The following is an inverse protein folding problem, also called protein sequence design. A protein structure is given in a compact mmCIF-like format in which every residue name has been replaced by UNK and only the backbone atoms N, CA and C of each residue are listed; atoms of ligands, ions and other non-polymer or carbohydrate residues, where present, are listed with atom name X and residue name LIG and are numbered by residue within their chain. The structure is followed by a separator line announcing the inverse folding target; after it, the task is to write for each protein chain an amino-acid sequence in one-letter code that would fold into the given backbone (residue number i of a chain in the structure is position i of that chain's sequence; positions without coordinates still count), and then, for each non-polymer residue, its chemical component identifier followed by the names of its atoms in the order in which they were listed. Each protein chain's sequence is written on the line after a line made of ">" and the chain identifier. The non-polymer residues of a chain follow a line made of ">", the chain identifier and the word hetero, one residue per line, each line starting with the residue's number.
data_IF_494231949486
#
_entry.id   IF_494231949486
#
_cell.length_a   1.000
_cell.length_b   1.000
_cell.length_c   1.000
_cell.angle_alpha   90.00
_cell.angle_beta   90.00
_cell.angle_gamma   90.00
#
_symmetry.space_group_name_H-M   'P 1'
#
loop_
_entity.id
_entity.type
_entity.pdbx_description
1 polymer ?
#
# COMPACT_ATOMS: atom_id res chain seq x y z
N UNK A 1 -11.05 -74.05 4.68
CA UNK A 1 -10.38 -73.62 6.65
C UNK A 1 -10.31 -72.01 6.58
N UNK A 2 -11.08 -71.37 6.91
CA UNK A 2 -12.63 -71.46 7.77
C UNK A 2 -11.73 -72.17 9.37
N UNK A 3 -11.90 -71.41 10.31
CA UNK A 3 -11.70 -71.80 12.05
C UNK A 3 -10.62 -71.45 12.21
N UNK A 4 -9.84 -70.72 12.27
CA UNK A 4 -8.44 -69.98 13.19
C UNK A 4 -8.77 -68.98 13.25
N UNK A 5 -9.76 -68.42 13.51
CA UNK A 5 -10.65 -67.80 14.85
C UNK A 5 -8.92 -67.85 16.17
N UNK A 6 -8.54 -66.10 16.36
CA UNK A 6 -8.99 -66.03 17.89
C UNK A 6 -7.34 -66.56 18.72
N UNK A 7 -6.52 -66.29 18.27
CA UNK A 7 -5.83 -66.26 20.08
C UNK A 7 -4.23 -64.81 19.95
N UNK A 8 -4.54 -64.14 18.68
CA UNK A 8 -3.70 -63.14 18.88
C UNK A 8 -3.96 -61.33 18.23
N UNK A 9 -5.36 -61.63 19.47
CA UNK A 9 -5.96 -60.08 19.93
C UNK A 9 -5.41 -60.08 21.05
N UNK A 10 -5.00 -60.73 22.14
CA UNK A 10 -5.21 -60.34 23.34
C UNK A 10 -3.03 -60.23 23.47
N UNK A 11 -2.33 -59.62 24.75
CA UNK A 11 -1.43 -59.39 24.81
C UNK A 11 -0.14 -58.47 23.99
N UNK A 12 -0.80 -57.38 23.60
CA UNK A 12 0.24 -55.86 23.42
C UNK A 12 -0.28 -54.88 24.30
N UNK A 13 -0.88 -54.68 25.28
CA UNK A 13 -1.13 -53.23 26.06
C UNK A 13 -0.03 -53.60 27.19
N UNK A 14 1.34 -53.04 26.91
CA UNK A 14 2.23 -52.06 27.98
C UNK A 14 2.85 -51.12 26.94
N UNK A 15 3.37 -50.36 28.31
CA UNK A 15 4.08 -49.40 27.91
C UNK A 15 4.78 -48.77 27.02
N UNK A 16 4.04 -47.29 26.61
CA UNK A 16 4.78 -46.36 26.28
C UNK A 16 4.20 -44.92 26.78
N UNK A 17 4.79 -45.13 28.03
CA UNK A 17 4.55 -42.99 28.89
C UNK A 17 5.52 -42.66 28.60
N UNK A 18 5.77 -41.69 27.31
CA UNK A 18 6.50 -40.90 27.12
C UNK A 18 6.38 -39.42 27.67
N UNK A 19 6.95 -38.98 28.85
CA UNK A 19 6.50 -37.37 29.38
C UNK A 19 6.83 -36.43 28.70
N UNK A 20 5.57 -36.11 28.03
CA UNK A 20 5.79 -35.01 27.29
C UNK A 20 5.86 -33.65 27.79
N UNK A 21 7.58 -33.36 27.68
CA UNK A 21 7.81 -31.72 27.89
C UNK A 21 7.42 -30.65 27.29
N UNK A 22 6.13 -30.54 27.64
CA UNK A 22 5.85 -28.68 27.14
C UNK A 22 7.07 -27.97 26.98
N UNK A 23 7.71 -27.87 26.14
CA UNK A 23 8.75 -26.24 25.34
C UNK A 23 7.65 -25.48 25.69
N UNK A 24 7.86 -24.65 26.45
CA UNK A 24 7.39 -23.38 27.20
C UNK A 24 8.56 -22.61 26.00
N UNK A 25 7.71 -22.70 24.58
CA UNK A 25 7.88 -21.11 23.74
C UNK A 25 8.50 -19.95 24.70
N UNK A 26 9.37 -19.77 24.98
CA UNK A 26 9.92 -17.98 25.51
C UNK A 26 9.69 -17.43 24.16
N UNK A 27 8.34 -16.37 24.40
CA UNK A 27 8.63 -15.04 23.30
C UNK A 27 9.61 -14.53 23.49
N UNK A 28 10.22 -14.82 22.45
CA UNK A 28 11.77 -14.62 21.69
C UNK A 28 10.74 -13.19 20.88
N UNK A 29 10.48 -12.16 21.95
CA UNK A 29 10.42 -10.61 21.22
C UNK A 29 11.58 -10.16 20.56
N UNK A 30 11.66 -10.57 19.45
CA UNK A 30 12.16 -9.85 18.10
C UNK A 30 11.80 -8.34 18.30
N UNK A 31 12.67 -7.67 19.02
CA UNK A 31 13.03 -6.38 18.63
C UNK A 31 13.16 -6.01 17.05
N UNK A 32 12.68 -6.43 16.30
CA UNK A 32 13.22 -5.82 15.20
C UNK A 32 13.18 -4.33 14.75
N UNK A 33 13.66 -3.50 14.62
CA UNK A 33 13.57 -2.15 14.30
C UNK A 33 12.76 -1.95 12.68
N UNK A 34 11.59 -2.46 13.35
CA UNK A 34 11.40 -1.58 12.26
C UNK A 34 10.83 -0.01 12.67
N UNK A 35 11.04 0.88 11.58
CA UNK A 35 11.02 1.93 10.95
C UNK A 35 12.14 2.14 10.18
N UNK A 36 12.17 2.98 8.61
CA UNK A 36 12.61 3.44 8.43
C UNK A 36 11.76 2.82 6.75
N UNK A 37 10.40 3.22 6.94
CA UNK A 37 9.02 3.39 5.81
C UNK A 37 8.50 4.86 6.03
N UNK A 38 9.07 5.74 4.92
CA UNK A 38 7.82 7.07 5.18
C UNK A 38 6.60 7.03 5.15
N UNK A 39 5.88 7.39 6.35
CA UNK A 39 4.79 7.33 6.33
C UNK A 39 4.00 8.04 4.68
N UNK A 40 3.32 7.98 4.07
CA UNK A 40 2.70 7.99 2.86
C UNK A 40 1.70 9.33 3.17
N UNK A 41 1.23 9.57 3.77
CA UNK A 41 0.87 10.74 4.48
C UNK A 41 1.06 11.85 4.62
N UNK A 42 2.10 11.75 5.48
CA UNK A 42 3.39 12.52 5.46
C UNK A 42 3.99 13.12 4.47
N UNK A 43 4.54 12.09 3.97
CA UNK A 43 5.19 12.45 2.25
C UNK A 43 4.53 13.36 1.47
N UNK A 44 2.77 12.92 1.35
CA UNK A 44 2.01 13.65 0.43
C UNK A 44 1.75 15.17 1.28
N UNK A 45 2.14 15.31 2.67
CA UNK A 45 1.93 17.01 2.98
C UNK A 45 3.23 17.60 2.67
N UNK A 46 4.08 17.05 2.67
CA UNK A 46 5.46 17.27 2.22
C UNK A 46 5.56 17.92 0.60
N UNK A 47 5.23 16.93 0.20
CA UNK A 47 5.07 17.01 -1.96
C UNK A 47 4.02 18.01 -1.80
N UNK A 48 2.78 18.49 -1.31
CA UNK A 48 2.24 19.32 -1.44
C UNK A 48 2.72 20.76 -1.26
N UNK A 49 3.80 20.92 -0.88
CA UNK A 49 5.03 22.05 -0.17
C UNK A 49 4.05 22.64 1.25
N UNK A 50 3.80 21.63 2.34
CA UNK A 50 3.22 21.98 3.28
C UNK A 50 3.83 21.74 4.41
N UNK A 51 3.99 22.09 5.48
CA UNK A 51 5.03 21.63 6.59
C UNK A 51 4.19 20.49 7.39
N UNK A 52 5.23 19.20 7.77
CA UNK A 52 4.69 18.31 8.27
C UNK A 52 5.48 18.29 9.88
N UNK A 53 4.23 17.62 10.88
CA UNK A 53 4.91 17.57 12.32
C UNK A 53 4.10 16.64 13.00
N UNK A 54 5.61 15.71 14.03
CA UNK A 54 4.99 14.89 14.54
C UNK A 54 4.13 15.15 16.06
N UNK A 55 3.09 15.01 16.30
CA UNK A 55 2.33 15.56 17.40
C UNK A 55 2.61 13.82 18.55
N UNK A 56 2.83 14.15 19.87
CA UNK A 56 2.86 13.09 20.44
C UNK A 56 1.65 13.31 21.72
N UNK A 57 1.17 12.72 22.41
CA UNK A 57 -0.19 12.92 22.78
C UNK A 57 0.05 12.40 24.40
N UNK A 58 -0.30 12.68 25.28
CA UNK A 58 -0.15 12.36 26.25
C UNK A 58 0.15 10.50 26.93
N UNK A 59 -0.45 10.12 26.29
CA UNK A 59 -0.54 8.47 26.24
C UNK A 59 0.79 8.01 25.50
N UNK A 60 1.56 8.50 24.86
CA UNK A 60 2.71 8.20 23.94
C UNK A 60 2.44 7.93 22.81
N UNK A 61 1.28 7.93 22.95
CA UNK A 61 1.11 7.66 21.06
C UNK A 61 1.04 8.84 20.11
N UNK A 62 1.38 8.66 19.00
CA UNK A 62 2.06 9.42 17.82
C UNK A 62 1.10 9.92 16.63
N UNK A 63 1.33 10.87 16.67
CA UNK A 63 0.25 11.30 14.65
C UNK A 63 0.89 12.39 13.92
N UNK A 64 0.71 12.27 13.09
CA UNK A 64 1.03 13.64 12.11
C UNK A 64 0.46 14.65 11.59
N UNK A 65 0.38 15.86 11.45
CA UNK A 65 -0.24 16.98 11.33
C UNK A 65 0.34 17.62 10.21
N UNK A 66 -0.24 17.70 9.05
CA UNK A 66 -0.11 18.72 8.22
C UNK A 66 -0.31 19.98 8.50
N UNK A 67 0.63 21.50 7.88
CA UNK A 67 0.20 22.53 8.54
C UNK A 67 0.29 23.10 7.38
N UNK A 68 -0.47 24.34 6.83
CA UNK A 68 -0.26 24.70 5.16
C UNK A 68 -0.17 26.08 5.95
N UNK A 69 0.28 27.00 4.24
CA UNK A 69 0.80 28.24 3.98
C UNK A 69 0.26 29.18 4.79
N UNK A 70 -0.89 29.14 5.22
CA UNK A 70 -1.84 30.02 6.02
C UNK A 70 -2.08 29.83 7.34
N UNK A 71 -1.07 29.02 8.15
CA UNK A 71 -1.14 28.55 9.11
C UNK A 71 -2.49 27.56 9.94
N UNK A 72 -3.17 27.19 9.21
CA UNK A 72 -4.24 25.91 9.28
C UNK A 72 -3.45 24.99 9.46
N UNK A 73 -3.79 24.09 9.73
CA UNK A 73 -3.71 22.66 9.89
C UNK A 73 -4.64 21.28 9.77
N UNK A 74 -4.12 20.01 9.15
CA UNK A 74 -5.23 19.09 9.97
C UNK A 74 -4.25 17.69 10.02
N UNK A 75 -5.16 17.06 10.35
CA UNK A 75 -4.29 15.60 10.06
C UNK A 75 -3.77 15.07 9.02
N UNK A 76 -2.45 14.38 8.94
CA UNK A 76 -1.83 14.13 7.46
C UNK A 76 -3.11 12.80 6.90
N UNK A 77 -3.69 12.24 7.55
CA UNK A 77 -4.54 11.22 6.61
C UNK A 77 -5.79 11.69 6.27
N UNK A 78 -6.42 12.87 7.06
CA UNK A 78 -7.33 13.32 6.38
C UNK A 78 -7.23 14.10 5.93
N UNK A 79 -5.85 14.80 5.28
CA UNK A 79 -5.29 15.50 4.60
C UNK A 79 -5.40 14.46 2.89
N UNK A 80 -4.38 13.93 3.32
CA UNK A 80 -4.20 12.54 1.98
C UNK A 80 -5.48 11.96 1.37
N UNK A 81 -6.49 11.77 2.67
CA UNK A 81 -8.27 11.24 1.70
C UNK A 81 -8.59 12.37 1.49
N UNK A 82 -8.19 13.40 1.71
CA UNK A 82 -9.42 14.74 0.85
C UNK A 82 -10.09 15.39 1.65
N UNK A 83 -10.53 14.92 3.05
CA UNK A 83 -11.39 15.33 4.30
C UNK A 83 -11.22 16.63 4.64
N UNK A 84 -10.15 17.33 4.50
CA UNK A 84 -9.69 18.60 4.83
C UNK A 84 -8.77 18.94 3.82
N UNK A 85 -8.39 20.30 3.73
CA UNK A 85 -7.32 20.97 3.05
C UNK A 85 -7.52 22.39 3.04
N UNK A 86 -6.67 23.26 2.35
CA UNK A 86 -6.84 24.59 2.11
C UNK A 86 -7.49 24.84 1.00
N UNK A 87 -8.99 25.41 0.79
CA UNK A 87 -10.30 25.57 -0.11
C UNK A 87 -8.95 26.11 -1.49
N UNK A 88 -9.73 25.74 -2.69
CA UNK A 88 -9.19 26.31 -4.16
C UNK A 88 -9.44 27.65 -4.26
N UNK A 89 -8.26 28.25 -4.06
CA UNK A 89 -7.89 29.72 -3.99
C UNK A 89 -7.52 29.96 -6.06
N UNK A 90 -8.98 30.93 -6.26
CA UNK A 90 -9.34 31.49 -7.63
C UNK A 90 -8.83 32.30 -7.52
N UNK A 91 -7.23 32.98 -7.92
CA UNK A 91 -6.07 33.88 -7.30
C UNK A 91 -6.66 34.73 -8.85
N UNK A 92 -6.01 36.42 -8.71
CA UNK A 92 -4.50 36.35 -8.69
C UNK A 92 -4.21 37.70 -7.97
N UNK A 93 -2.37 37.66 -7.44
CA UNK A 93 -1.82 38.70 -7.89
C UNK A 93 -1.12 38.83 -6.50
N UNK A 94 0.21 39.19 -6.44
CA UNK A 94 0.89 39.46 -5.04
C UNK A 94 1.09 40.50 -4.56
N UNK A 95 1.61 40.59 -3.17
CA UNK A 95 2.76 41.87 -2.44
C UNK A 95 2.75 41.01 -0.88
N UNK A 96 4.07 40.34 -0.74
CA UNK A 96 4.67 40.71 0.18
C UNK A 96 6.36 40.49 -0.16
N UNK A 97 7.18 41.75 -0.06
CA UNK A 97 8.46 41.35 -0.68
C UNK A 97 9.13 41.24 1.01
N UNK A 98 10.19 40.40 0.71
CA UNK A 98 11.87 40.39 1.94
C UNK A 98 11.91 39.77 1.47
N UNK A 99 13.70 39.49 0.19
CA UNK A 99 14.54 40.06 0.36
C UNK A 99 15.61 39.07 1.58
N UNK A 100 15.48 38.31 1.49
CA UNK A 100 17.54 38.25 1.59
C UNK A 100 17.98 37.54 0.11
N UNK A 101 19.10 37.90 -0.25
CA UNK A 101 20.11 37.60 -1.82
C UNK A 101 21.78 37.58 -1.38
N UNK A 102 22.42 35.93 -1.33
CA UNK A 102 23.38 36.11 -1.77
C UNK A 102 23.34 34.48 -1.77
N UNK A 103 23.54 34.10 -3.25
CA UNK A 103 24.83 33.50 -3.83
C UNK A 103 26.19 32.49 -3.98
N UNK A 104 25.99 31.76 -5.17
CA UNK A 104 27.17 31.29 -5.45
C UNK A 104 27.54 30.17 -5.45
N UNK A 105 28.02 28.85 -5.26
CA UNK A 105 27.95 28.26 -6.86
C UNK A 105 28.41 26.62 -6.81
N UNK A 106 28.47 26.09 -7.38
CA UNK A 106 28.28 25.94 -8.96
C UNK A 106 27.96 24.65 -9.69
N UNK A 107 28.37 24.24 -11.03
CA UNK A 107 28.54 23.05 -11.82
C UNK A 107 27.93 21.72 -11.86
N UNK A 108 26.94 21.64 -12.56
CA UNK A 108 25.80 20.59 -13.57
C UNK A 108 26.30 19.25 -13.31
N UNK A 109 25.73 18.43 -14.58
CA UNK A 109 25.55 18.46 -15.10
C UNK A 109 24.17 17.65 -15.65
N UNK A 110 22.80 18.37 -15.78
CA UNK A 110 21.40 17.17 -16.00
C UNK A 110 21.48 16.28 -16.89
N UNK A 111 21.11 14.92 -17.09
CA UNK A 111 20.80 13.86 -17.42
C UNK A 111 19.90 12.77 -16.41
N UNK A 112 18.42 13.32 -17.14
CA UNK A 112 17.31 12.31 -16.43
C UNK A 112 15.97 12.58 -17.76
N UNK A 113 16.34 11.19 -18.23
CA UNK A 113 15.01 10.95 -19.43
C UNK A 113 13.67 10.67 -18.91
N UNK A 114 12.59 11.39 -19.03
CA UNK A 114 11.76 11.00 -19.82
C UNK A 114 11.13 10.03 -20.58
N UNK A 115 11.47 9.04 -20.33
CA UNK A 115 11.14 7.94 -20.93
C UNK A 115 9.88 7.45 -20.19
N UNK A 116 9.32 7.14 -20.47
CA UNK A 116 8.10 6.45 -19.87
C UNK A 116 8.28 4.56 -19.36
N UNK A 117 9.03 4.31 -18.53
CA UNK A 117 9.27 3.23 -17.86
C UNK A 117 8.07 2.17 -18.28
N UNK A 118 7.83 1.35 -19.16
CA UNK A 118 6.50 0.18 -18.40
C UNK A 118 7.48 -0.51 -17.04
N UNK A 119 6.26 0.16 -16.36
CA UNK A 119 6.21 -0.15 -14.58
C UNK A 119 6.67 -1.70 -14.46
N UNK A 120 7.27 -2.31 -13.63
CA UNK A 120 7.78 -3.59 -13.10
C UNK A 120 7.04 -4.40 -12.98
N UNK A 121 6.47 -3.93 -12.10
CA UNK A 121 5.83 -4.84 -10.84
C UNK A 121 7.08 -5.56 -10.49
N UNK A 122 8.13 -4.85 -10.08
CA UNK A 122 9.04 -5.68 -9.45
C UNK A 122 9.55 -5.37 -7.86
N UNK A 123 10.23 -5.95 -6.99
CA UNK A 123 10.24 -6.01 -5.77
C UNK A 123 10.82 -4.28 -5.89
N UNK A 124 9.85 -3.26 -4.81
CA UNK A 124 10.87 -1.81 -4.97
C UNK A 124 11.39 -1.85 -3.47
N UNK A 125 11.71 -0.34 -3.02
CA UNK A 125 12.21 -0.60 -1.65
C UNK A 125 10.73 0.06 -1.01
N UNK A 126 11.06 -0.28 0.35
CA UNK A 126 9.89 1.09 0.85
C UNK A 126 9.85 2.47 0.76
N UNK A 127 8.79 2.88 0.67
CA UNK A 127 7.83 4.28 0.41
C UNK A 127 8.42 4.78 -0.95
N UNK A 128 8.92 3.28 -1.90
CA UNK A 128 8.99 3.56 -3.29
C UNK A 128 7.59 3.82 -4.33
N UNK A 129 6.96 4.59 -4.79
CA UNK A 129 5.65 4.80 -5.77
C UNK A 129 6.13 4.85 -6.95
N UNK A 130 5.29 4.20 -7.81
CA UNK A 130 5.48 3.69 -9.34
C UNK A 130 4.51 4.37 -10.06
N UNK A 131 4.18 5.53 -10.81
CA UNK A 131 3.41 5.65 -11.94
C UNK A 131 3.16 4.86 -12.79
N UNK A 132 1.73 4.12 -13.22
CA UNK A 132 1.79 3.34 -14.07
C UNK A 132 0.69 4.20 -14.80
N UNK A 133 0.68 3.61 -16.19
CA UNK A 133 -0.34 3.77 -17.20
C UNK A 133 -0.69 2.81 -17.94
N UNK A 134 -1.83 2.32 -18.82
CA UNK A 134 -2.02 1.50 -19.52
C UNK A 134 -1.70 -0.05 -19.30
N UNK A 135 -1.60 -0.13 -17.64
CA UNK A 135 -1.72 -1.76 -17.43
C UNK A 135 -2.85 -2.41 -17.37
N UNK A 136 -3.16 -3.93 -18.39
CA UNK A 136 -4.08 -4.05 -18.33
C UNK A 136 -4.50 -5.29 -18.10
N UNK A 137 -5.85 -5.88 -17.58
CA UNK A 137 -6.09 -6.81 -16.64
C UNK A 137 -7.35 -7.32 -16.35
N UNK A 138 -7.56 -8.00 -15.26
CA UNK A 138 -9.17 -7.90 -14.81
C UNK A 138 -9.15 -7.59 -13.32
N UNK A 139 -10.27 -6.93 -12.60
CA UNK A 139 -10.04 -6.63 -11.53
C UNK A 139 -11.24 -7.65 -10.71
N UNK A 140 -10.78 -8.25 -9.61
CA UNK A 140 -11.42 -9.63 -8.97
C UNK A 140 -11.62 -9.20 -7.45
N UNK A 141 -12.65 -9.91 -7.03
CA UNK A 141 -13.03 -10.00 -5.61
C UNK A 141 -12.51 -10.98 -3.94
N UNK A 142 -12.01 -10.15 -3.69
CA UNK A 142 -11.64 -11.33 -2.68
C UNK A 142 -12.33 -12.23 -1.81
N UNK A 143 -12.18 -13.66 -1.29
CA UNK A 143 -12.66 -14.34 -0.25
C UNK A 143 -13.51 -13.29 0.50
N UNK A 144 -15.21 -13.38 0.79
CA UNK A 144 -15.55 -13.07 1.37
C UNK A 144 -15.09 -13.04 3.27
N UNK A 145 -14.76 -12.24 4.12
CA UNK A 145 -14.39 -12.09 5.18
C UNK A 145 -12.76 -12.06 5.22
N UNK A 146 -11.96 -11.89 3.78
CA UNK A 146 -10.78 -11.30 3.97
C UNK A 146 -10.38 -10.15 4.44
N UNK A 147 -8.89 -10.27 4.54
CA UNK A 147 -8.96 -8.21 4.99
C UNK A 147 -8.60 -7.93 4.38
N UNK A 148 -8.79 -7.71 2.96
CA UNK A 148 -8.96 -7.10 1.89
C UNK A 148 -10.02 -7.63 0.92
N UNK A 149 -10.53 -6.67 0.22
CA UNK A 149 -11.96 -6.87 -0.27
C UNK A 149 -11.90 -7.31 -1.67
N UNK A 150 -10.72 -6.72 -2.80
CA UNK A 150 -10.47 -7.43 -4.27
C UNK A 150 -8.76 -7.01 -4.38
N UNK A 151 -8.46 -7.14 -5.80
CA UNK A 151 -7.15 -6.75 -6.54
C UNK A 151 -7.04 -7.09 -8.21
N UNK A 152 -6.16 -6.32 -8.89
CA UNK A 152 -6.38 -6.38 -9.83
C UNK A 152 -5.53 -7.50 -10.79
N UNK A 153 -5.78 -8.48 -11.27
CA UNK A 153 -4.50 -9.16 -11.77
C UNK A 153 -4.57 -8.80 -13.18
N UNK A 154 -2.45 -8.17 -13.22
CA UNK A 154 -2.07 -7.88 -14.39
C UNK A 154 -1.99 -9.26 -15.20
N UNK A 155 -1.89 -8.68 -16.23
CA UNK A 155 -2.18 -9.62 -17.84
C UNK A 155 -0.96 -9.37 -18.94
N UNK A 156 -0.73 -8.32 -18.95
CA UNK A 156 0.27 -7.52 -20.12
C UNK A 156 1.55 -8.05 -20.35
N UNK A 157 2.18 -9.33 -18.93
CA UNK A 157 3.44 -9.69 -18.73
C UNK A 157 3.38 -11.46 -19.64
N UNK A 158 1.64 -11.61 -19.65
CA UNK A 158 2.07 -12.86 -20.99
C UNK A 158 1.76 -14.39 -19.34
N UNK A 159 2.73 -15.37 -19.46
CA UNK A 159 2.04 -16.47 -18.67
C UNK A 159 1.87 -16.01 -17.33
N UNK A 160 2.70 -15.20 -16.67
CA UNK A 160 3.05 -14.64 -15.52
C UNK A 160 1.64 -13.79 -14.61
N UNK A 161 0.65 -14.22 -14.25
CA UNK A 161 -0.02 -12.55 -13.67
C UNK A 161 0.78 -11.95 -12.31
N UNK A 162 0.88 -10.78 -12.18
CA UNK A 162 1.22 -10.54 -10.53
C UNK A 162 -0.21 -9.75 -9.82
N UNK A 163 -0.50 -9.67 -8.82
CA UNK A 163 -1.52 -9.40 -7.90
C UNK A 163 -1.04 -8.12 -7.05
N UNK A 164 -2.05 -7.25 -7.44
CA UNK A 164 -1.80 -5.75 -6.42
C UNK A 164 -3.59 -5.34 -5.90
N UNK A 165 -2.99 -5.02 -5.06
CA UNK A 165 -4.82 -4.47 -3.96
C UNK A 165 -4.96 -3.27 -4.63
N UNK A 166 -5.92 -2.77 -4.85
CA UNK A 166 -6.50 -1.83 -5.48
C UNK A 166 -7.39 -0.78 -4.68
N UNK A 167 -7.18 0.29 -5.18
CA UNK A 167 -8.38 1.67 -4.50
C UNK A 167 -8.38 2.68 -5.20
N UNK A 168 -9.53 3.43 -4.90
CA UNK A 168 -9.12 4.99 -5.77
C UNK A 168 -10.06 6.22 -4.79
N UNK A 169 -9.35 7.44 -4.60
CA UNK A 169 -9.97 8.65 -4.17
C UNK A 169 -11.08 9.08 -4.45
N UNK A 170 -11.38 8.71 -6.13
CA UNK A 170 -12.56 9.07 -6.59
C UNK A 170 -13.70 7.96 -6.73
N UNK A 171 -14.58 8.60 -5.79
CA UNK A 171 -15.98 8.22 -6.12
C UNK A 171 -16.62 7.57 -7.51
N UNK A 172 -16.30 8.14 -8.62
CA UNK A 172 -16.47 7.83 -9.94
C UNK A 172 -15.76 6.03 -10.65
N UNK A 173 -14.75 6.12 -9.91
CA UNK A 173 -13.71 5.61 -10.07
C UNK A 173 -13.75 4.46 -8.87
N UNK A 174 -14.20 4.23 -8.03
CA UNK A 174 -14.48 3.82 -6.71
C UNK A 174 -15.84 2.52 -7.60
N UNK A 175 -16.34 3.51 -8.00
CA UNK A 175 -17.98 2.57 -8.66
C UNK A 175 -18.09 1.77 -10.04
N UNK A 176 -16.58 2.11 -10.16
CA UNK A 176 -16.17 1.40 -11.60
C UNK A 176 -15.35 0.28 -11.40
N UNK A 177 -14.19 0.30 -9.90
CA UNK A 177 -13.81 -0.54 -9.67
C UNK A 177 -14.78 -1.73 -9.06
N UNK A 178 -16.07 -1.67 -8.80
CA UNK A 178 -16.84 -2.45 -7.96
C UNK A 178 -17.82 -2.82 -9.25
N UNK A 179 -17.91 -1.90 -10.38
CA UNK A 179 -18.56 -2.60 -11.36
C UNK A 179 -17.40 -3.69 -12.31
N UNK A 180 -16.54 -3.68 -11.91
CA UNK A 180 -15.98 -4.36 -12.86
C UNK A 180 -15.52 -5.86 -12.45
N UNK A 181 -15.58 -5.95 -10.90
CA UNK A 181 -14.76 -6.94 -9.97
C UNK A 181 -16.11 -8.03 -10.83
N UNK A 182 -15.05 -9.21 -10.62
CA UNK A 182 -14.84 -10.79 -11.29
C UNK A 182 -15.92 -10.52 -12.49
N UNK A 183 -16.03 -9.12 -13.33
CA UNK A 183 -17.13 -9.15 -14.24
C UNK A 183 -16.22 -10.19 -15.65
N UNK A 184 -15.29 -9.86 -15.86
CA UNK A 184 -14.09 -10.49 -16.72
C UNK A 184 -13.84 -9.89 -17.56
N UNK A 185 -13.96 -8.84 -17.54
CA UNK A 185 -13.32 -7.64 -18.61
C UNK A 185 -12.16 -7.36 -18.65
N UNK A 186 -11.29 -7.12 -19.14
CA UNK A 186 -10.38 -6.53 -19.51
C UNK A 186 -10.34 -5.08 -18.96
N UNK A 187 -9.28 -4.77 -18.54
CA UNK A 187 -9.32 -3.08 -18.00
C UNK A 187 -8.14 -2.70 -17.68
N UNK A 188 -7.79 -1.53 -18.46
CA UNK A 188 -6.71 -0.60 -18.92
C UNK A 188 -6.60 0.22 -17.15
N UNK A 189 -6.02 -0.01 -16.61
CA UNK A 189 -5.49 0.92 -14.93
C UNK A 189 -4.44 1.97 -15.11
N UNK A 190 -5.11 3.20 -14.67
CA UNK A 190 -3.71 4.57 -14.72
C UNK A 190 -4.19 4.46 -13.23
N UNK A 191 -2.66 5.04 -12.89
CA UNK A 191 -2.53 5.55 -11.13
C UNK A 191 -1.24 5.62 -10.75
N UNK A 192 -1.11 5.26 -9.20
CA UNK A 192 -0.14 5.10 -8.60
C UNK A 192 0.01 3.57 -7.75
N UNK A 193 1.26 2.96 -8.05
CA UNK A 193 1.65 1.66 -7.15
C UNK A 193 2.22 2.32 -6.08
N UNK A 194 1.96 1.91 -4.84
CA UNK A 194 2.30 1.62 -3.19
C UNK A 194 2.96 0.18 -3.19
N UNK A 195 4.38 -0.08 -3.24
CA UNK A 195 4.93 -1.16 -2.59
C UNK A 195 5.23 -1.27 -1.13
N UNK A 196 4.84 -2.68 -0.37
CA UNK A 196 5.15 -2.91 1.25
C UNK A 196 3.57 -1.95 2.11
N UNK A 197 2.69 -2.02 1.58
CA UNK A 197 1.47 -1.28 1.77
C UNK A 197 0.25 -2.47 2.42
N UNK A 198 -0.19 -2.38 3.74
CA UNK A 198 -1.22 -3.51 4.06
C UNK A 198 -2.53 -3.45 3.17
N UNK A 199 -2.20 -4.24 1.69
CA UNK A 199 -3.40 -4.56 0.95
C UNK A 199 -2.20 -5.92 0.51
N UNK A 200 -3.36 -6.36 -0.84
CA UNK A 200 -3.16 -7.50 -1.31
C UNK A 200 -1.92 -7.76 -1.65
N UNK A 201 -1.11 -9.00 -1.55
CA UNK A 201 0.49 -9.86 -2.29
C UNK A 201 1.39 -8.11 -1.30
N UNK A 202 1.43 -6.69 -0.75
CA UNK A 202 2.00 -6.09 0.71
C UNK A 202 1.86 -5.09 -0.51
N UNK A 203 0.60 -4.74 -1.44
CA UNK A 203 1.05 -3.77 -2.59
C UNK A 203 -0.84 -3.03 -3.10
N UNK A 204 -0.64 -1.65 -3.29
CA UNK A 204 -1.49 -1.39 -3.50
C UNK A 204 -1.47 -0.42 -4.67
N UNK A 205 -2.41 -0.22 -5.77
CA UNK A 205 -2.54 0.67 -6.69
C UNK A 205 -3.60 1.56 -6.63
N UNK A 206 -3.06 3.01 -5.91
CA UNK A 206 -4.17 4.39 -5.83
C UNK A 206 -4.53 3.80 -7.77
N UNK A 207 -5.70 4.42 -8.06
CA UNK A 207 -6.25 4.09 -9.65
C UNK A 207 -6.96 5.31 -9.21
N UNK A 208 -6.45 5.95 -10.78
CA UNK A 208 -6.93 7.29 -11.29
C UNK A 208 -7.96 7.23 -12.36
N UNK A 209 -7.36 6.83 -13.17
CA UNK A 209 -8.47 6.06 -14.42
C UNK A 209 -8.56 4.82 -14.79
N UNK A 210 -9.66 4.34 -14.98
CA UNK A 210 -10.01 2.53 -15.62
C UNK A 210 -10.71 3.50 -17.27
N UNK A 211 -9.91 2.33 -18.45
CA UNK A 211 -10.32 2.72 -19.54
C UNK A 211 -11.04 0.70 -19.53
N UNK A 212 -12.51 0.84 -20.13
CA UNK A 212 -12.88 -0.61 -20.14
C UNK A 212 -12.70 -1.19 -21.67
N UNK A 213 -12.17 -2.29 -21.88
CA UNK A 213 -12.16 -2.75 -23.29
C UNK A 213 -13.48 -3.66 -23.69
N UNK A 214 -13.45 -3.08 -25.01
CA UNK A 214 -14.66 -2.63 -26.07
C UNK A 214 -15.07 -4.15 -26.24
#
# INVERSE_FOLDING_TARGET
>A
MKKIIAFTIIMMLLTACTAFKAQTLEPAATDIPQVNMPNPASVYCEQKGNKHEIQTASDGSQSGICIFPDGSSCDEWAYFKGECGLAPQNNPTPAMTAEVTSEVSDDGPGTGNNSGGNASGGYMAPGTTEQLADWWGVIKSTKAGAQYDDYFERQDLGQNYIYFGIDSLDPEVITQIEAMRDSGKIVHLYGILFSNVPDYNGSQILVDRIEVEG
#
